data_IF_375828601777
#
_entry.id   IF_375828601777
#
_cell.length_a   1.000
_cell.length_b   1.000
_cell.length_c   1.000
_cell.angle_alpha   90.00
_cell.angle_beta   90.00
_cell.angle_gamma   90.00
#
_symmetry.space_group_name_H-M   'P 1'
#
loop_
_entity.id
_entity.type
_entity.pdbx_description
1 polymer ?
#
# COMPACT_ATOMS: atom_id res chain seq x y z
N UNK A 1 -6.25 5.04 1.61
CA UNK A 1 -7.03 4.73 0.38
C UNK A 1 -7.24 3.30 0.40
N UNK A 2 -8.00 2.84 -0.44
CA UNK A 2 -8.64 1.59 -0.82
C UNK A 2 -7.81 0.29 -1.63
N UNK A 3 -7.52 -0.52 -1.12
CA UNK A 3 -6.77 -1.47 -1.79
C UNK A 3 -7.96 -2.41 -2.73
N UNK A 4 -7.48 -2.41 -4.19
CA UNK A 4 -8.11 -3.13 -5.43
C UNK A 4 -7.66 -4.31 -5.65
N UNK A 5 -7.97 -4.93 -6.19
CA UNK A 5 -7.75 -6.26 -6.60
C UNK A 5 -7.11 -6.33 -8.16
N UNK A 6 -5.86 -6.53 -8.05
CA UNK A 6 -5.02 -6.36 -8.68
C UNK A 6 -5.00 -7.49 -10.08
N UNK A 7 -4.74 -7.07 -11.47
CA UNK A 7 -4.74 -7.86 -12.42
C UNK A 7 -3.66 -9.20 -12.08
N UNK A 8 -3.80 -10.01 -12.54
CA UNK A 8 -2.52 -11.57 -11.84
C UNK A 8 -2.49 -11.28 -10.11
N UNK A 9 -3.20 -11.34 -9.57
CA UNK A 9 -3.82 -11.55 -7.98
C UNK A 9 -3.29 -12.98 -8.15
N UNK A 10 -2.30 -13.36 -6.93
CA UNK A 10 -1.48 -14.42 -6.66
C UNK A 10 -2.76 -14.99 -5.53
N UNK A 11 -2.66 -13.85 -4.82
CA UNK A 11 -3.11 -14.24 -3.29
C UNK A 11 -4.29 -12.85 -3.07
N UNK A 12 -5.14 -13.16 -1.62
CA UNK A 12 -5.50 -12.25 -0.79
C UNK A 12 -5.63 -12.27 0.37
N UNK A 13 -4.76 -11.07 1.45
CA UNK A 13 -4.25 -11.92 2.36
C UNK A 13 -5.42 -11.07 3.47
N UNK A 14 -5.04 -11.33 4.78
CA UNK A 14 -5.85 -10.62 6.09
C UNK A 14 -7.25 -10.63 6.27
N UNK A 15 -8.03 -11.21 5.13
CA UNK A 15 -9.29 -11.24 5.52
C UNK A 15 -10.01 -11.66 6.61
N UNK A 16 -9.17 -12.93 6.36
CA UNK A 16 -9.42 -14.01 7.60
C UNK A 16 -9.00 -13.40 9.51
N UNK A 17 -8.11 -12.27 9.08
CA UNK A 17 -8.08 -11.86 10.00
C UNK A 17 -8.98 -10.39 10.75
N UNK A 18 -9.96 -10.32 10.04
CA UNK A 18 -11.04 -9.22 10.07
C UNK A 18 -10.75 -7.94 8.78
N UNK A 19 -9.99 -7.70 8.44
CA UNK A 19 -9.43 -7.24 7.75
C UNK A 19 -9.93 -6.78 6.23
N UNK A 20 -10.06 -5.52 5.59
CA UNK A 20 -10.37 -5.23 4.44
C UNK A 20 -8.94 -6.23 3.45
N UNK A 21 -9.62 -7.04 3.24
CA UNK A 21 -8.56 -8.19 2.29
C UNK A 21 -7.44 -7.75 1.72
N UNK A 22 -6.21 -7.87 1.46
CA UNK A 22 -5.35 -7.14 0.56
C UNK A 22 -5.34 -8.27 -0.45
N UNK A 23 -5.27 -7.29 -2.00
CA UNK A 23 -5.08 -8.35 -2.75
C UNK A 23 -3.63 -8.01 -3.53
N UNK A 24 -3.31 -9.30 -3.26
CA UNK A 24 -1.35 -9.23 -3.88
C UNK A 24 -0.84 -9.92 -5.05
N UNK A 25 -0.40 -9.64 -6.12
CA UNK A 25 0.67 -10.29 -7.17
C UNK A 25 1.96 -10.67 -6.81
N UNK A 26 2.70 -11.75 -6.29
CA UNK A 26 3.98 -12.00 -5.92
C UNK A 26 4.51 -11.79 -7.59
N UNK A 27 5.75 -11.55 -7.45
CA UNK A 27 6.58 -10.67 -9.07
C UNK A 27 8.31 -11.48 -8.42
N UNK A 28 9.17 -11.66 -9.11
CA UNK A 28 10.35 -11.20 -9.16
C UNK A 28 10.41 -9.63 -10.04
N UNK A 29 11.53 -9.50 -9.43
CA UNK A 29 12.49 -8.07 -10.18
C UNK A 29 13.43 -8.34 -9.88
N UNK A 30 14.31 -7.35 -10.89
CA UNK A 30 15.44 -6.83 -10.59
C UNK A 30 16.03 -5.92 -9.63
N UNK A 31 16.72 -6.07 -7.93
CA UNK A 31 16.45 -4.89 -7.38
C UNK A 31 18.15 -4.73 -7.48
N UNK A 32 18.73 -3.65 -7.27
CA UNK A 32 20.12 -2.88 -7.26
C UNK A 32 20.36 -3.53 -6.18
N UNK A 33 19.65 -3.85 -4.73
CA UNK A 33 20.40 -3.60 -3.77
C UNK A 33 21.04 -5.47 -3.50
N UNK A 34 19.42 -5.82 -3.66
CA UNK A 34 19.31 -7.46 -3.45
C UNK A 34 19.35 -8.29 -4.78
N UNK A 35 20.15 -8.05 -5.90
CA UNK A 35 19.93 -8.75 -7.01
C UNK A 35 18.91 -8.60 -7.96
N UNK A 36 19.18 -9.76 -9.16
CA UNK A 36 18.28 -10.08 -10.20
C UNK A 36 17.17 -11.48 -9.68
N UNK A 37 15.91 -11.07 -10.50
CA UNK A 37 15.06 -12.33 -10.03
C UNK A 37 14.93 -12.11 -8.27
N UNK A 38 14.88 -11.24 -7.39
CA UNK A 38 14.37 -11.00 -6.20
C UNK A 38 12.82 -11.17 -6.12
N UNK A 39 12.76 -11.97 -5.37
CA UNK A 39 10.88 -11.78 -4.79
C UNK A 39 10.59 -10.79 -4.40
N UNK A 40 9.52 -10.57 -4.88
CA UNK A 40 8.88 -9.00 -4.70
C UNK A 40 6.91 -9.30 -4.44
N UNK A 41 6.49 -8.20 -4.04
CA UNK A 41 4.52 -8.37 -4.00
C UNK A 41 4.77 -6.92 -4.36
N UNK A 42 3.50 -7.27 -5.03
CA UNK A 42 2.68 -5.92 -5.94
C UNK A 42 1.28 -5.58 -5.05
N UNK A 43 0.81 -4.64 -4.69
CA UNK A 43 -1.01 -4.51 -4.13
C UNK A 43 -1.24 -3.16 -4.93
N UNK A 44 -2.43 -3.10 -5.59
CA UNK A 44 -2.99 -1.75 -6.00
C UNK A 44 -3.66 -1.15 -5.09
N UNK A 45 -4.14 0.22 -4.52
CA UNK A 45 -4.23 0.97 -4.07
C UNK A 45 -5.02 2.82 -4.87
N UNK A 46 -6.03 2.91 -4.68
CA UNK A 46 -6.80 3.93 -4.99
C UNK A 46 -7.44 5.27 -4.22
N UNK A 47 -7.14 6.48 -4.01
CA UNK A 47 -7.32 7.40 -3.14
C UNK A 47 -8.99 7.17 -3.71
N UNK A 48 -9.44 7.80 -2.59
CA UNK A 48 -11.04 8.81 -2.58
C UNK A 48 -10.64 10.06 -3.15
N UNK A 49 -11.50 10.34 -3.61
CA UNK A 49 -11.83 11.80 -4.48
C UNK A 49 -11.27 12.74 -2.68
N UNK A 50 -11.29 13.00 -1.63
CA UNK A 50 -10.98 13.26 -0.69
C UNK A 50 -9.77 13.46 -0.44
N UNK A 51 -9.11 12.26 -0.43
CA UNK A 51 -7.69 11.87 -0.69
C UNK A 51 -7.07 12.53 -1.31
N UNK A 52 -7.38 12.32 -3.28
CA UNK A 52 -7.03 12.69 -4.13
C UNK A 52 -6.76 14.21 -4.51
N UNK A 53 -7.78 15.16 -3.38
CA UNK A 53 -7.76 16.64 -2.90
C UNK A 53 -6.53 16.43 -2.38
N UNK A 54 -6.40 16.33 -1.64
CA UNK A 54 -5.11 16.09 -0.25
C UNK A 54 -3.79 16.03 -1.66
N UNK A 55 -3.70 14.67 -1.73
CA UNK A 55 -2.44 14.56 -2.60
C UNK A 55 -1.94 15.69 -3.81
N UNK A 56 -2.79 16.67 -4.22
CA UNK A 56 -2.76 17.25 -5.32
C UNK A 56 -2.57 18.97 -4.49
N UNK A 57 -2.94 18.86 -3.31
CA UNK A 57 -2.59 19.96 -2.35
C UNK A 57 -1.14 19.48 -1.94
N UNK A 58 -0.70 18.50 -2.23
CA UNK A 58 1.13 18.01 -1.95
C UNK A 58 1.32 17.56 -0.41
N UNK A 59 -0.10 16.75 -0.16
CA UNK A 59 -0.24 15.35 0.78
C UNK A 59 1.12 14.81 0.92
N UNK A 60 1.69 13.99 1.81
CA UNK A 60 1.96 12.68 1.57
C UNK A 60 1.22 10.89 1.74
N UNK A 61 1.52 10.18 1.16
CA UNK A 61 1.35 8.91 1.30
C UNK A 61 1.83 8.41 2.53
N UNK A 62 0.99 7.86 3.43
CA UNK A 62 1.78 6.88 4.07
C UNK A 62 1.75 5.59 4.82
N UNK A 63 2.62 4.80 4.75
CA UNK A 63 2.40 3.48 5.21
C UNK A 63 2.50 3.26 6.49
N UNK A 64 1.42 2.63 7.40
CA UNK A 64 1.35 2.61 8.60
C UNK A 64 1.69 0.70 8.24
N UNK A 65 2.11 0.48 9.70
CA UNK A 65 2.70 -1.08 9.87
C UNK A 65 2.72 -1.04 10.80
N UNK A 66 1.15 -1.90 11.12
CA UNK A 66 0.57 -2.35 12.35
C UNK A 66 1.99 -3.42 13.65
N UNK A 67 1.99 -2.75 15.00
CA UNK A 67 2.62 -3.38 15.78
C UNK A 67 4.20 -3.34 16.24
N UNK A 68 4.58 -4.08 16.70
CA UNK A 68 6.09 -3.88 16.97
C UNK A 68 7.06 -4.69 16.57
N UNK A 69 6.62 -5.46 15.37
CA UNK A 69 7.38 -6.30 14.01
C UNK A 69 6.79 -6.08 12.71
N UNK A 70 7.05 -6.69 11.74
CA UNK A 70 6.82 -6.94 10.41
C UNK A 70 5.50 -7.57 10.50
N UNK A 71 4.28 -6.98 10.82
CA UNK A 71 3.20 -7.20 9.58
C UNK A 71 2.15 -6.05 9.24
N UNK A 72 0.85 -6.63 9.73
CA UNK A 72 0.01 -5.60 8.55
C UNK A 72 0.45 -4.10 8.17
N UNK A 73 0.13 -4.34 6.90
CA UNK A 73 0.12 -2.97 6.67
C UNK A 73 -1.33 -1.86 5.92
N UNK A 74 -1.14 -0.57 5.80
CA UNK A 74 -2.13 0.38 5.53
C UNK A 74 -1.47 1.45 4.64
N UNK A 75 -2.22 2.19 3.49
CA UNK A 75 -1.66 2.82 2.85
C UNK A 75 -3.11 4.18 2.77
N UNK A 76 -1.99 5.11 3.71
CA UNK A 76 -3.64 6.39 3.76
C UNK A 76 -2.75 7.69 3.16
N UNK A 77 -3.54 8.70 2.56
CA UNK A 77 -3.21 9.88 2.16
C UNK A 77 -2.97 10.88 3.68
N UNK A 78 -1.90 11.58 3.94
CA UNK A 78 -1.72 12.14 5.19
C UNK A 78 -2.45 13.63 5.00
N UNK A 79 -2.11 14.55 6.34
CA UNK A 79 -2.31 16.04 6.03
C UNK A 79 -1.51 16.23 4.88
N UNK A 80 -2.13 17.60 4.40
CA UNK A 80 -1.58 19.04 3.26
C UNK A 80 -0.68 19.65 4.48
N UNK A 81 0.63 20.12 3.81
CA UNK A 81 1.44 20.62 4.74
C UNK A 81 0.88 22.08 5.44
N UNK A 82 -0.47 22.35 4.86
CA UNK A 82 -0.91 23.47 5.66
C UNK A 82 -1.82 23.12 7.11
N UNK A 83 -2.24 21.66 6.95
CA UNK A 83 -2.98 21.51 7.87
C UNK A 83 -1.77 20.30 9.17
N UNK A 84 -0.56 20.41 8.71
CA UNK A 84 0.52 19.86 9.44
C UNK A 84 1.13 20.58 10.33
N UNK A 85 0.90 22.18 9.86
CA UNK A 85 1.71 22.99 10.76
C UNK A 85 0.66 23.97 12.05
#
# INVERSE_FOLDING_TARGET
>A
MISKRIEGETRCIGRSQGYLGLSIRDVTIDCAVNGPETPAMITAWEPTPAELARLNAGASVHLRILGTGHPPVMLEVGPTPDEAA
#
